data_IF_021440133304
#
_entry.id   IF_021440133304
#
_cell.length_a   1.000
_cell.length_b   1.000
_cell.length_c   1.000
_cell.angle_alpha   90.00
_cell.angle_beta   90.00
_cell.angle_gamma   90.00
#
_symmetry.space_group_name_H-M   'P 1'
#
loop_
_entity.id
_entity.type
_entity.pdbx_description
1 polymer ?
#
# COMPACT_ATOMS: atom_id res chain seq x y z
N UNK A 1 -16.73 19.12 21.52
CA UNK A 1 -16.80 17.90 21.68
C UNK A 1 -17.81 16.73 20.76
N UNK A 2 -19.01 16.67 21.07
CA UNK A 2 -20.13 15.67 20.17
C UNK A 2 -20.01 16.03 18.93
N UNK A 3 -19.94 17.18 18.78
CA UNK A 3 -20.40 17.71 17.18
C UNK A 3 -18.48 17.79 16.66
N UNK A 4 -17.37 18.12 17.29
CA UNK A 4 -16.06 17.67 17.10
C UNK A 4 -15.86 16.05 16.72
N UNK A 5 -16.23 15.66 17.20
CA UNK A 5 -16.10 14.07 16.93
C UNK A 5 -16.57 13.36 15.88
N UNK A 6 -18.35 13.71 16.08
CA UNK A 6 -19.07 13.03 15.07
C UNK A 6 -19.57 13.76 13.99
N UNK A 7 -19.41 15.26 13.80
CA UNK A 7 -19.35 16.16 12.63
C UNK A 7 -18.67 16.55 11.66
N UNK A 8 -17.15 15.44 11.85
CA UNK A 8 -16.42 15.89 10.54
C UNK A 8 -17.09 15.15 9.49
N UNK A 9 -17.04 15.41 8.24
CA UNK A 9 -17.22 14.09 6.92
C UNK A 9 -15.93 13.15 7.36
N UNK A 10 -16.59 11.63 6.85
CA UNK A 10 -15.52 10.86 7.17
C UNK A 10 -14.03 11.33 5.71
N UNK A 11 -12.77 11.27 6.97
CA UNK A 11 -11.83 11.24 5.93
C UNK A 11 -10.80 10.58 5.07
N UNK A 12 -10.97 10.75 4.18
CA UNK A 12 -10.22 9.39 3.04
C UNK A 12 -8.96 10.22 3.06
N UNK A 13 -7.90 8.94 3.11
CA UNK A 13 -6.76 9.28 2.96
C UNK A 13 -6.52 8.18 1.79
N UNK A 14 -4.85 8.58 0.43
CA UNK A 14 -5.11 7.55 -0.28
C UNK A 14 -3.17 7.14 0.01
N UNK A 15 -3.28 5.82 0.05
CA UNK A 15 -1.44 5.50 -0.06
C UNK A 15 -1.38 4.72 -0.76
N UNK A 16 0.35 4.21 -0.82
CA UNK A 16 0.43 2.94 -0.73
C UNK A 16 0.82 2.36 0.02
N UNK A 17 0.41 0.93 -0.12
CA UNK A 17 0.83 -0.12 0.31
C UNK A 17 2.38 -0.81 0.74
N UNK A 18 2.25 -0.70 -0.94
CA UNK A 18 3.67 -1.74 -1.39
C UNK A 18 4.29 -0.88 -2.43
N UNK A 19 5.63 -0.78 -2.64
CA UNK A 19 6.20 -0.07 -3.94
C UNK A 19 7.49 -0.79 -4.03
N UNK A 20 7.92 -1.09 -6.02
CA UNK A 20 9.33 -2.12 -6.18
C UNK A 20 10.50 -0.36 -5.94
N UNK A 21 11.44 -0.90 -4.80
CA UNK A 21 12.50 0.11 -5.00
C UNK A 21 13.85 -0.86 -5.61
N UNK A 22 14.85 -0.44 -5.22
CA UNK A 22 16.29 -0.85 -5.53
C UNK A 22 16.52 -1.94 -4.76
N UNK A 23 16.08 -2.04 -3.54
CA UNK A 23 16.46 -3.35 -3.26
C UNK A 23 15.23 -4.46 -3.05
N UNK A 24 14.47 -4.06 -4.38
CA UNK A 24 13.16 -4.93 -4.40
C UNK A 24 12.12 -4.60 -4.09
N UNK A 25 10.97 -5.59 -3.52
CA UNK A 25 9.24 -5.42 -3.31
C UNK A 25 9.33 -5.24 -1.83
N UNK A 26 9.02 -3.92 -1.44
CA UNK A 26 8.52 -3.59 -0.16
C UNK A 26 7.34 -3.88 0.28
N UNK A 27 6.60 -3.93 0.93
CA UNK A 27 4.91 -4.31 1.46
C UNK A 27 5.08 -3.62 3.29
N UNK A 28 4.03 -3.29 3.00
CA UNK A 28 3.92 -2.73 4.38
C UNK A 28 2.31 -2.64 5.52
N UNK A 29 1.93 -3.68 4.60
CA UNK A 29 0.11 -4.09 4.66
C UNK A 29 0.43 -4.81 6.47
N UNK A 30 1.18 -5.97 6.71
CA UNK A 30 1.46 -5.99 8.36
C UNK A 30 1.62 -4.50 9.18
N UNK A 31 2.59 -4.30 9.17
CA UNK A 31 3.27 -2.74 9.99
C UNK A 31 1.57 -2.21 9.84
N UNK A 32 0.99 -2.09 8.90
CA UNK A 32 -0.46 -0.92 8.42
C UNK A 32 -1.34 -1.50 9.29
N UNK A 33 -1.61 -2.46 8.71
CA UNK A 33 -2.99 -3.12 9.75
C UNK A 33 -2.75 -3.52 11.10
N UNK A 34 -1.72 -3.76 11.56
CA UNK A 34 -0.60 -4.37 13.51
C UNK A 34 -2.01 -3.83 14.40
N UNK A 35 -2.88 -2.31 14.04
CA UNK A 35 -3.43 -2.11 15.04
C UNK A 35 -5.01 -2.41 14.86
N UNK A 36 -5.24 -3.05 14.07
CA UNK A 36 -6.44 -3.70 13.88
C UNK A 36 -6.79 -4.91 14.62
N UNK A 37 -7.79 -5.13 15.46
CA UNK A 37 -8.02 -5.96 16.07
C UNK A 37 -9.15 -6.91 15.53
N UNK A 38 -9.33 -6.85 14.15
CA UNK A 38 -10.06 -7.61 12.95
C UNK A 38 -9.48 -7.21 11.43
N UNK A 39 -8.98 -8.39 11.22
CA UNK A 39 -8.42 -8.18 9.81
C UNK A 39 -9.04 -9.23 8.81
N UNK A 40 -9.54 -8.96 7.76
CA UNK A 40 -10.67 -9.67 6.94
C UNK A 40 -9.59 -9.87 5.73
N UNK A 41 -9.14 -11.20 5.40
CA UNK A 41 -8.14 -11.61 4.29
C UNK A 41 -8.51 -11.81 3.26
N UNK A 42 -8.70 -11.80 2.06
CA UNK A 42 -9.30 -11.95 0.95
C UNK A 42 -7.93 -13.22 0.30
N UNK A 43 -8.28 -14.50 -0.36
CA UNK A 43 -7.32 -14.95 -0.92
C UNK A 43 -8.04 -15.86 -1.64
N UNK A 44 -7.10 -16.66 -2.56
CA UNK A 44 -7.87 -17.03 -3.66
C UNK A 44 -6.92 -16.68 -5.23
N UNK A 45 -6.84 -17.23 -6.65
CA UNK A 45 -6.21 -16.83 -7.48
C UNK A 45 -6.37 -15.87 -9.02
N UNK A 46 -5.49 -14.86 -9.02
CA UNK A 46 -5.83 -14.07 -9.99
C UNK A 46 -7.20 -14.01 -10.92
N UNK A 47 -7.76 -13.47 -10.99
CA UNK A 47 -9.00 -13.46 -11.78
C UNK A 47 -10.46 -13.89 -10.71
N UNK A 48 -10.15 -13.64 -9.00
CA UNK A 48 -11.08 -14.66 -8.80
C UNK A 48 -12.04 -13.65 -7.77
N UNK A 49 -11.94 -12.48 -8.21
CA UNK A 49 -12.84 -11.36 -7.79
C UNK A 49 -12.81 -10.76 -6.60
N UNK A 50 -11.17 -11.06 -6.00
CA UNK A 50 -10.94 -10.12 -4.37
C UNK A 50 -11.11 -8.70 -4.43
N UNK A 51 -10.22 -8.40 -5.86
CA UNK A 51 -10.19 -6.86 -6.17
C UNK A 51 -11.43 -6.22 -6.19
N UNK A 52 -12.42 -6.87 -6.64
CA UNK A 52 -13.41 -6.77 -7.09
C UNK A 52 -14.79 -6.56 -5.43
N UNK A 53 -14.29 -7.07 -4.54
CA UNK A 53 -14.93 -7.13 -3.44
C UNK A 53 -14.11 -6.22 -2.73
N UNK A 54 -13.05 -5.85 -2.46
CA UNK A 54 -12.11 -5.00 -1.74
C UNK A 54 -12.93 -3.35 -2.09
N UNK A 55 -12.52 -3.09 -3.54
CA UNK A 55 -13.66 -2.21 -4.32
C UNK A 55 -15.10 -1.51 -3.56
N UNK A 56 -16.06 -3.07 -3.93
CA UNK A 56 -17.26 -2.73 -3.49
C UNK A 56 -17.26 -2.42 -2.29
N UNK A 57 -16.72 -2.79 -1.14
CA UNK A 57 -16.75 -2.49 0.00
C UNK A 57 -16.36 -1.35 0.14
N UNK A 58 -15.16 -0.85 -0.68
CA UNK A 58 -14.70 0.73 -0.41
C UNK A 58 -15.35 1.40 -0.88
N UNK A 59 -16.10 1.37 -1.71
CA UNK A 59 -17.59 2.58 -2.14
C UNK A 59 -18.26 2.81 -1.53
N UNK A 60 -18.99 1.47 -0.30
CA UNK A 60 -19.59 1.63 0.33
C UNK A 60 -19.14 2.11 1.39
N UNK A 61 -18.28 1.97 1.79
CA UNK A 61 -17.55 3.12 2.90
C UNK A 61 -17.57 4.34 2.45
N UNK A 62 -16.64 4.86 1.77
CA UNK A 62 -17.06 6.50 1.18
C UNK A 62 -18.38 6.50 0.94
N UNK A 63 -19.67 5.98 0.34
CA UNK A 63 -20.54 6.17 0.29
C UNK A 63 -21.38 6.46 2.11
N UNK A 64 -21.30 5.77 2.86
CA UNK A 64 -21.44 5.75 4.46
C UNK A 64 -20.65 6.73 5.05
N UNK A 65 -19.86 7.89 4.30
CA UNK A 65 -19.22 8.97 5.01
C UNK A 65 -18.28 8.69 5.92
N UNK A 66 -17.49 6.96 6.13
CA UNK A 66 -16.83 6.57 7.27
C UNK A 66 -15.35 6.84 7.14
N UNK A 67 -14.60 7.37 7.84
CA UNK A 67 -13.06 7.68 7.96
C UNK A 67 -12.45 6.32 7.09
N UNK A 68 -11.40 6.55 6.70
CA UNK A 68 -10.82 5.59 5.87
C UNK A 68 -9.70 5.60 5.00
N UNK A 69 -8.96 5.23 5.37
CA UNK A 69 -7.54 4.48 4.72
C UNK A 69 -7.59 3.73 3.16
N UNK A 70 -7.36 4.02 2.12
CA UNK A 70 -6.79 3.52 0.89
C UNK A 70 -5.46 3.07 0.51
N UNK A 71 -5.18 2.15 0.63
CA UNK A 71 -3.71 1.20 0.22
C UNK A 71 -3.75 0.83 -0.93
N UNK A 72 -3.31 0.91 -2.38
CA UNK A 72 -2.79 0.66 -3.10
C UNK A 72 -1.69 -0.09 -3.81
N UNK A 73 -1.67 -0.59 -4.44
CA UNK A 73 -0.30 -1.28 -5.38
C UNK A 73 0.46 -0.38 -5.79
N UNK A 74 1.66 -0.92 -4.91
CA UNK A 74 2.46 0.35 -5.98
C UNK A 74 3.16 -0.07 -7.48
N UNK A 75 2.39 -1.44 -7.73
CA UNK A 75 2.27 -1.69 -9.46
C UNK A 75 1.22 -1.14 -10.18
N UNK A 76 -0.04 -1.05 -9.53
CA UNK A 76 -1.23 -0.59 -10.67
C UNK A 76 -1.70 -0.05 -9.23
N UNK A 77 -1.75 1.18 -9.84
CA UNK A 77 -2.11 2.72 -8.83
C UNK A 77 -3.78 2.45 -8.97
N UNK A 78 -4.47 2.14 -9.72
CA UNK A 78 -6.14 1.13 -9.64
C UNK A 78 -6.09 0.38 -8.60
N UNK A 79 -5.41 -0.33 -8.75
CA UNK A 79 -5.43 -1.60 -7.94
C UNK A 79 -5.73 -1.54 -6.56
N UNK A 80 -6.84 -1.62 -5.58
CA UNK A 80 -6.23 -1.71 -4.09
C UNK A 80 -5.99 -2.59 -3.47
N UNK A 81 -4.87 -2.40 -2.53
CA UNK A 81 -4.27 -3.61 -1.94
C UNK A 81 -5.05 -3.74 -0.11
N UNK A 82 -5.58 -2.76 0.47
CA UNK A 82 -6.16 -2.86 1.57
C UNK A 82 -6.77 -1.74 1.78
N UNK A 83 -8.01 -1.87 2.72
CA UNK A 83 -8.63 -0.56 3.33
C UNK A 83 -8.59 -0.81 4.52
N UNK A 84 -8.20 0.43 5.55
CA UNK A 84 -8.42 0.15 6.85
C UNK A 84 -9.70 1.28 7.76
N UNK A 85 -9.96 0.86 8.51
CA UNK A 85 -11.02 1.59 8.90
C UNK A 85 -11.02 1.81 10.34
N UNK A 86 -10.11 3.05 10.59
CA UNK A 86 -9.76 2.78 11.93
C UNK A 86 -10.14 3.13 13.03
N UNK A 87 -11.57 3.90 13.21
CA UNK A 87 -12.76 4.19 14.00
C UNK A 87 -13.27 2.38 14.19
N UNK A 88 -13.00 1.03 13.53
CA UNK A 88 -13.59 0.09 13.71
C UNK A 88 -12.29 -0.74 14.37
N UNK A 89 -11.11 -0.51 14.06
CA UNK A 89 -9.90 -1.02 14.04
C UNK A 89 -10.34 -2.08 12.86
N UNK A 90 -10.98 -2.02 11.71
CA UNK A 90 -11.21 -3.08 10.94
C UNK A 90 -10.33 -3.16 9.72
N UNK A 91 -8.90 -3.74 9.34
CA UNK A 91 -9.04 -4.03 7.72
C UNK A 91 -9.76 -5.10 6.87
N UNK A 92 -9.41 -4.40 5.96
CA UNK A 92 -9.67 -5.77 4.73
C UNK A 92 -8.67 -5.47 3.30
N UNK A 93 -7.88 -6.86 3.46
CA UNK A 93 -6.75 -6.73 3.00
C UNK A 93 -6.74 -8.05 1.89
N UNK A 94 -6.46 -7.46 0.24
CA UNK A 94 -6.10 -8.48 -0.88
C UNK A 94 -5.03 -9.54 -0.32
N UNK A 95 -5.08 -10.56 0.44
CA UNK A 95 -3.70 -11.57 0.69
C UNK A 95 -3.40 -12.41 -0.28
N UNK A 96 -4.05 -12.09 -1.49
CA UNK A 96 -3.79 -13.29 -2.73
C UNK A 96 -2.17 -12.99 -3.47
N UNK A 97 -1.95 -11.93 -3.59
CA UNK A 97 0.09 -11.56 -3.29
C UNK A 97 0.55 -11.20 -2.96
N UNK A 98 0.30 -10.71 -1.73
CA UNK A 98 0.84 -10.52 -0.72
C UNK A 98 1.03 -11.66 0.50
N UNK A 99 2.70 -11.32 0.68
CA UNK A 99 2.69 -12.08 2.11
C UNK A 99 2.30 -11.01 2.86
N UNK A 100 1.19 -12.09 3.67
CA UNK A 100 0.69 -11.27 5.01
C UNK A 100 0.81 -12.37 6.52
N UNK A 101 1.51 -11.74 7.41
CA UNK A 101 1.49 -12.73 8.44
C UNK A 101 0.49 -12.63 8.94
N UNK A 102 -0.18 -13.63 9.56
CA UNK A 102 -1.54 -14.30 10.48
C UNK A 102 -1.56 -13.75 11.58
N UNK A 103 -2.73 -12.98 12.34
CA UNK A 103 -2.69 -12.51 13.67
C UNK A 103 -3.73 -12.96 13.84
N UNK A 104 -4.07 -12.58 15.32
CA UNK A 104 -5.29 -13.50 16.53
C UNK A 104 -6.47 -12.00 15.60
N UNK A 105 -7.70 -12.74 15.32
CA UNK A 105 -8.96 -11.97 14.69
C UNK A 105 -8.58 -11.93 13.40
N UNK A 106 -7.61 -12.59 12.75
CA UNK A 106 -7.80 -12.53 11.07
C UNK A 106 -9.00 -13.47 10.90
N UNK A 107 -10.04 -13.26 9.84
CA UNK A 107 -10.47 -13.92 8.88
C UNK A 107 -10.21 -14.18 7.59
N UNK A 108 -9.88 -14.96 7.09
CA UNK A 108 -9.56 -15.47 5.60
C UNK A 108 -10.90 -15.44 5.25
N UNK A 109 -11.07 -14.99 4.05
CA UNK A 109 -12.02 -14.98 2.74
C UNK A 109 -11.37 -15.62 1.72
N UNK A 110 -11.46 -16.91 1.45
CA UNK A 110 -11.48 -17.51 0.36
C UNK A 110 -12.70 -17.59 -1.12
N UNK A 111 -11.83 -16.94 -1.81
CA UNK A 111 -12.51 -16.05 -3.00
C UNK A 111 -13.00 -17.32 -3.62
N UNK A 112 -12.42 -18.34 -3.84
CA UNK A 112 -12.85 -19.40 -4.75
C UNK A 112 -14.24 -20.21 -4.19
N UNK A 113 -14.28 -20.00 -3.03
CA UNK A 113 -15.87 -21.17 -2.57
C UNK A 113 -16.98 -20.40 -3.26
N UNK A 114 -16.61 -19.23 -3.88
CA UNK A 114 -17.78 -18.14 -4.35
C UNK A 114 -17.74 -18.05 -6.14
N UNK A 115 -17.11 -19.00 -6.29
CA UNK A 115 -16.84 -19.53 -7.62
C UNK A 115 -17.86 -20.59 -8.40
N UNK A 116 -18.71 -20.26 -9.52
CA UNK A 116 -19.10 -21.56 -10.09
C UNK A 116 -18.57 -22.03 -11.10
N UNK A 117 -18.50 -23.12 -11.19
CA UNK A 117 -17.34 -24.47 -12.09
C UNK A 117 -16.25 -24.03 -12.01
N UNK A 118 -15.57 -23.62 -11.18
CA UNK A 118 -14.11 -23.18 -10.86
C UNK A 118 -12.98 -24.39 -10.55
N UNK A 119 -12.30 -24.89 -11.47
CA UNK A 119 -11.20 -25.75 -11.80
C UNK A 119 -10.08 -24.72 -11.94
N UNK A 120 -9.09 -25.30 -11.01
CA UNK A 120 -7.39 -24.65 -10.48
C UNK A 120 -7.05 -25.28 -11.87
N UNK A 121 -6.99 -26.78 -12.26
CA UNK A 121 -6.82 -27.14 -13.72
C UNK A 121 -6.80 -26.32 -14.89
N UNK A 122 -7.93 -25.59 -15.12
CA UNK A 122 -8.31 -25.67 -16.42
C UNK A 122 -7.32 -24.04 -16.97
N UNK A 123 -6.61 -23.23 -16.01
CA UNK A 123 -5.59 -22.71 -16.40
C UNK A 123 -4.04 -22.47 -15.92
N UNK A 124 -4.27 -23.63 -15.47
CA UNK A 124 -2.91 -23.66 -14.25
C UNK A 124 -1.42 -23.25 -15.27
N UNK A 125 -1.64 -24.11 -16.66
CA UNK A 125 0.00 -23.70 -16.88
C UNK A 125 0.40 -22.00 -17.85
N UNK A 126 -0.75 -21.64 -18.20
CA UNK A 126 -1.02 -20.12 -18.57
C UNK A 126 -1.29 -19.39 -16.99
N UNK A 127 -1.41 -19.40 -16.02
CA UNK A 127 -1.24 -18.82 -14.57
C UNK A 127 -0.04 -18.87 -14.67
N UNK A 128 0.91 -20.28 -14.70
CA UNK A 128 2.09 -20.52 -13.98
C UNK A 128 2.94 -19.55 -14.94
N UNK A 129 2.78 -19.44 -16.43
CA UNK A 129 3.89 -19.28 -17.30
C UNK A 129 3.90 -17.67 -16.86
N UNK A 130 2.26 -16.76 -16.96
CA UNK A 130 2.75 -15.28 -16.95
C UNK A 130 3.09 -15.13 -15.24
N UNK A 131 3.10 -16.20 -14.22
CA UNK A 131 3.61 -15.81 -13.07
C UNK A 131 5.20 -16.11 -13.36
N UNK A 132 6.12 -16.20 -13.91
CA UNK A 132 7.42 -16.48 -14.24
C UNK A 132 7.63 -15.39 -15.31
N UNK A 133 6.84 -14.90 -16.31
CA UNK A 133 7.24 -14.16 -17.03
C UNK A 133 7.19 -12.16 -15.97
N UNK A 134 5.85 -12.83 -15.41
CA UNK A 134 6.23 -11.42 -14.35
C UNK A 134 7.49 -11.43 -13.55
N UNK A 135 7.76 -12.30 -12.71
CA UNK A 135 9.30 -12.50 -11.89
C UNK A 135 10.11 -12.13 -12.59
N UNK A 136 10.58 -12.40 -13.71
CA UNK A 136 11.76 -12.03 -14.56
C UNK A 136 11.29 -10.14 -14.83
N UNK A 137 10.45 -10.06 -15.07
CA UNK A 137 10.46 -8.70 -15.20
C UNK A 137 10.52 -7.62 -14.37
N UNK A 138 10.00 -8.31 -13.27
CA UNK A 138 10.19 -7.35 -12.12
C UNK A 138 11.74 -7.83 -11.32
N UNK A 139 12.45 -8.77 -11.54
CA UNK A 139 13.90 -8.63 -11.61
C UNK A 139 14.88 -7.88 -12.76
N UNK A 140 14.19 -7.39 -13.47
CA UNK A 140 14.57 -7.11 -14.54
C UNK A 140 14.84 -5.23 -14.05
N UNK A 141 13.32 -4.53 -13.77
CA UNK A 141 13.36 -3.47 -13.00
C UNK A 141 13.68 -3.45 -11.87
N UNK A 142 14.46 -4.37 -10.89
CA UNK A 142 14.94 -4.33 -10.07
C UNK A 142 16.45 -3.78 -10.08
N UNK A 143 17.01 -4.44 -11.28
CA UNK A 143 18.37 -3.80 -12.26
C UNK A 143 18.43 -2.67 -12.10
N UNK A 144 17.09 -2.05 -13.49
CA UNK A 144 17.19 -0.79 -13.72
C UNK A 144 17.49 0.19 -13.00
N UNK A 145 16.36 0.01 -11.75
CA UNK A 145 16.62 0.39 -10.11
C UNK A 145 17.78 0.30 -9.57
N UNK A 146 18.46 -0.51 -9.24
CA UNK A 146 19.63 -0.52 -8.80
C UNK A 146 20.44 0.58 -9.50
N UNK A 147 20.99 0.30 -10.72
CA UNK A 147 21.71 1.32 -11.44
C UNK A 147 21.58 2.98 -11.13
N UNK A 148 19.94 2.90 -11.53
CA UNK A 148 19.84 4.34 -11.06
C UNK A 148 20.30 4.66 -9.94
N UNK A 149 19.52 3.84 -9.27
CA UNK A 149 20.33 4.20 -7.35
C UNK A 149 21.39 4.30 -7.38
N UNK A 150 22.80 3.81 -7.99
CA UNK A 150 24.45 3.89 -7.78
C UNK A 150 24.52 5.26 -8.98
N UNK A 151 23.82 5.39 -10.10
CA UNK A 151 24.14 6.70 -10.22
C UNK A 151 23.71 7.58 -9.74
N UNK A 152 22.48 7.80 -8.84
CA UNK A 152 22.10 9.20 -8.17
C UNK A 152 23.13 9.04 -7.00
N UNK A 153 23.60 8.08 -5.99
CA UNK A 153 24.58 7.99 -5.10
C UNK A 153 25.69 8.49 -5.28
N UNK A 154 26.34 8.46 -6.88
CA UNK A 154 27.68 8.92 -7.52
C UNK A 154 26.78 10.70 -7.16
N UNK A 155 25.96 11.05 -8.26
CA UNK A 155 25.78 12.25 -8.00
C UNK A 155 25.39 13.32 -6.36
N UNK A 156 24.66 12.38 -5.74
CA UNK A 156 24.50 13.04 -4.05
C UNK A 156 26.16 13.10 -3.18
N UNK A 157 26.82 12.40 -3.69
CA UNK A 157 27.74 12.40 -3.27
C UNK A 157 29.03 13.65 -4.14
N UNK A 158 29.04 13.92 -5.05
CA UNK A 158 29.59 15.40 -5.70
C UNK A 158 29.11 16.47 -4.91
N UNK A 159 27.61 16.30 -4.28
CA UNK A 159 26.98 17.20 -4.08
C UNK A 159 27.34 17.92 -2.94
N UNK A 160 27.26 16.58 -1.85
CA UNK A 160 27.81 16.27 -0.56
C UNK A 160 29.12 16.68 -0.42
N UNK A 161 30.30 16.68 -1.58
CA UNK A 161 31.28 17.43 -1.33
C UNK A 161 31.32 18.27 -1.45
N UNK A 162 30.74 19.04 -2.16
CA UNK A 162 30.89 21.08 -2.56
C UNK A 162 30.04 21.28 -1.56
N UNK A 163 29.25 20.89 -0.56
CA UNK A 163 27.88 21.65 0.16
C UNK A 163 28.75 22.19 1.31
N UNK A 164 28.23 23.41 1.68
CA UNK A 164 28.39 24.16 3.43
C UNK A 164 28.02 23.54 4.02
N UNK A 165 28.01 22.75 4.68
CA UNK A 165 27.40 22.42 6.14
C UNK A 165 26.64 23.46 6.73
N UNK A 166 27.47 24.65 7.60
CA UNK A 166 26.68 25.37 8.06
C UNK A 166 25.52 25.79 7.23
N UNK A 167 25.59 26.20 5.97
CA UNK A 167 24.20 27.28 5.27
C UNK A 167 23.42 26.34 4.85
N UNK A 168 23.85 24.31 5.06
CA UNK A 168 22.52 23.61 4.81
C UNK A 168 21.78 23.84 6.22
N UNK A 169 22.19 23.68 7.62
CA UNK A 169 21.88 23.99 8.57
C UNK A 169 21.13 25.09 9.01
N UNK A 170 21.97 26.69 8.43
CA UNK A 170 20.56 27.82 8.48
C UNK A 170 19.56 27.68 7.85
N UNK A 171 19.73 27.04 6.48
CA UNK A 171 18.68 26.91 5.77
C UNK A 171 17.42 25.98 6.13
N UNK A 172 18.32 25.01 6.88
CA UNK A 172 17.07 23.60 7.47
C UNK A 172 16.27 24.34 8.46
N UNK A 173 17.04 25.10 9.24
CA UNK A 173 16.38 26.06 10.57
C UNK A 173 15.30 26.96 10.01
N UNK A 174 15.90 27.69 8.80
CA UNK A 174 14.94 28.77 8.29
C UNK A 174 13.57 28.04 7.81
N UNK A 175 13.35 26.64 7.14
CA UNK A 175 12.53 26.20 6.71
C UNK A 175 11.82 25.61 7.52
N UNK A 176 11.98 24.60 8.54
CA UNK A 176 11.34 24.65 10.14
C UNK A 176 10.89 25.72 10.48
N UNK A 177 11.18 26.64 10.62
CA UNK A 177 10.23 27.64 11.54
C UNK A 177 9.73 28.15 10.27
N UNK A 178 9.63 28.40 9.37
CA UNK A 178 8.40 28.59 8.10
C UNK A 178 7.39 28.08 8.35
N UNK A 179 7.69 26.60 8.44
CA UNK A 179 6.73 25.35 8.17
C UNK A 179 6.15 24.98 10.04
N UNK A 180 6.56 25.51 10.79
CA UNK A 180 6.32 25.26 12.40
C UNK A 180 5.40 26.59 12.53
N UNK A 181 5.86 27.91 12.07
CA UNK A 181 4.99 28.62 12.30
C UNK A 181 3.51 28.84 11.77
N UNK A 182 2.32 28.86 12.36
CA UNK A 182 1.40 28.97 12.05
C UNK A 182 1.09 29.96 11.14
N UNK A 183 -0.12 29.65 10.42
CA UNK A 183 -0.20 31.24 9.51
C UNK A 183 -0.87 31.74 10.49
N UNK A 184 -0.20 33.64 10.31
CA UNK A 184 -0.79 34.29 11.56
C UNK A 184 -2.09 35.01 11.91
N UNK A 185 -2.55 34.86 13.03
CA UNK A 185 -3.40 35.17 13.87
C UNK A 185 -4.18 36.75 12.90
#
# INVERSE_FOLDING_TARGET
>A
IIEEIFNSPGKEKHYFASAMTAEGMINYIDTLSHACGKRYLFTGPPGSGKSAILETIAAEVRKRGLTAEYYYSGFDIRSLNAVIIPNFQIALVDAGSLAVNLQAGDEIIDSTQYLDDYDPRRYEKEITRARRQCEALLQDARQILEEAQLKLSRVKRIYEAAMDPQKMEELKQSILAEIITPPGE
#
